data_IF_450270000415
#
_entry.id   IF_450270000415
#
_cell.length_a   1.000
_cell.length_b   1.000
_cell.length_c   1.000
_cell.angle_alpha   90.00
_cell.angle_beta   90.00
_cell.angle_gamma   90.00
#
_symmetry.space_group_name_H-M   'P 1'
#
loop_
_entity.id
_entity.type
_entity.pdbx_description
1 polymer ?
#
# COMPACT_ATOMS: atom_id res chain seq x y z
N UNK A 1 -44.98 -17.32 -0.08
CA UNK A 1 -43.90 -16.41 -0.69
C UNK A 1 -42.94 -16.91 -1.26
N UNK A 2 -42.55 -15.94 -2.93
CA UNK A 2 -41.54 -17.43 -3.15
C UNK A 2 -40.05 -17.17 -2.40
N UNK A 3 -39.47 -17.68 -2.28
CA UNK A 3 -37.98 -17.96 -1.74
C UNK A 3 -36.94 -16.99 -2.53
N UNK A 4 -36.82 -15.71 -2.44
CA UNK A 4 -35.77 -15.35 -3.61
C UNK A 4 -34.76 -16.16 -3.72
N UNK A 5 -33.77 -16.01 -4.37
CA UNK A 5 -32.89 -16.74 -4.95
C UNK A 5 -31.27 -16.24 -4.24
N UNK A 6 -30.90 -17.46 -3.73
CA UNK A 6 -29.18 -16.46 -2.79
C UNK A 6 -28.55 -16.30 -3.70
N UNK A 7 -27.80 -15.28 -3.09
CA UNK A 7 -26.72 -14.28 -4.12
C UNK A 7 -25.72 -15.52 -4.27
N UNK A 8 -24.95 -15.22 -5.03
CA UNK A 8 -24.43 -15.78 -6.54
C UNK A 8 -23.15 -16.97 -5.73
N UNK A 9 -23.42 -18.12 -5.93
CA UNK A 9 -22.07 -19.23 -6.13
C UNK A 9 -20.92 -18.82 -6.54
N UNK A 10 -20.20 -18.81 -6.08
CA UNK A 10 -18.63 -18.30 -6.34
C UNK A 10 -18.39 -19.30 -7.59
N UNK A 11 -18.63 -19.30 -9.26
CA UNK A 11 -18.07 -20.31 -9.87
C UNK A 11 -16.63 -19.66 -10.13
N UNK A 12 -16.12 -21.27 -10.48
CA UNK A 12 -14.77 -20.93 -10.67
C UNK A 12 -14.86 -21.11 -12.23
N UNK A 13 -13.90 -19.89 -12.35
CA UNK A 13 -13.43 -19.83 -13.59
C UNK A 13 -12.51 -20.60 -14.41
N UNK A 14 -12.58 -21.60 -15.67
CA UNK A 14 -11.39 -22.66 -15.92
C UNK A 14 -10.37 -22.16 -16.20
N UNK A 15 -10.39 -20.79 -16.22
CA UNK A 15 -9.21 -20.01 -17.03
C UNK A 15 -7.84 -20.00 -15.82
N UNK A 16 -8.42 -19.72 -14.43
CA UNK A 16 -8.32 -19.36 -13.58
C UNK A 16 -7.75 -20.43 -12.43
N UNK A 17 -6.89 -20.92 -12.02
CA UNK A 17 -7.05 -22.28 -11.38
C UNK A 17 -8.03 -22.98 -10.80
N UNK A 18 -8.89 -22.60 -11.44
CA UNK A 18 -10.40 -23.51 -11.04
C UNK A 18 -10.94 -23.83 -9.48
N UNK A 19 -10.31 -22.22 -9.18
CA UNK A 19 -10.68 -22.24 -7.70
C UNK A 19 -11.61 -20.68 -7.37
N UNK A 20 -12.75 -20.30 -6.60
CA UNK A 20 -13.27 -19.90 -6.35
C UNK A 20 -13.56 -19.69 -4.80
N UNK A 21 -13.16 -18.55 -4.35
CA UNK A 21 -13.05 -18.23 -2.35
C UNK A 21 -14.28 -17.37 -2.30
N UNK A 22 -15.30 -17.88 -1.38
CA UNK A 22 -16.34 -17.02 -0.58
C UNK A 22 -15.83 -16.29 0.57
N UNK A 23 -14.67 -16.95 1.24
CA UNK A 23 -14.99 -16.16 2.92
C UNK A 23 -13.10 -15.96 2.98
N UNK A 24 -12.19 -16.11 2.18
CA UNK A 24 -10.98 -15.27 2.03
C UNK A 24 -11.20 -14.14 1.04
N UNK A 25 -10.51 -12.83 1.65
CA UNK A 25 -10.74 -11.97 0.96
C UNK A 25 -9.78 -11.43 0.18
N UNK A 26 -10.58 -11.08 -0.96
CA UNK A 26 -10.17 -11.19 -2.69
C UNK A 26 -8.32 -11.07 -2.54
N UNK A 27 -7.78 -11.99 -2.91
CA UNK A 27 -6.23 -12.28 -3.69
C UNK A 27 -6.21 -10.88 -4.44
N UNK A 28 -6.51 -9.91 -5.14
CA UNK A 28 -6.81 -9.30 -6.12
C UNK A 28 -7.06 -7.62 -6.07
N UNK A 29 -6.43 -7.15 -4.96
CA UNK A 29 -6.36 -5.69 -4.94
C UNK A 29 -4.82 -5.42 -5.30
N UNK A 30 -4.44 -4.60 -6.24
CA UNK A 30 -2.69 -4.93 -7.24
C UNK A 30 -1.74 -4.00 -5.67
N UNK A 31 -2.59 -3.48 -4.95
CA UNK A 31 -1.70 -2.54 -4.08
C UNK A 31 -2.22 -3.36 -2.37
N UNK A 32 -2.71 -4.08 -2.60
CA UNK A 32 -2.76 -5.32 -1.21
C UNK A 32 -2.03 -6.18 -1.52
N UNK A 33 -2.21 -6.72 -2.70
CA UNK A 33 -0.89 -7.71 -3.35
C UNK A 33 0.59 -7.55 -2.51
N UNK A 34 1.05 -5.94 -3.02
CA UNK A 34 2.46 -5.36 -2.58
C UNK A 34 3.08 -6.29 -1.59
N UNK A 35 1.97 -5.24 -0.58
CA UNK A 35 2.25 -5.48 0.99
C UNK A 35 1.74 -6.84 1.75
N UNK A 36 1.41 -8.06 1.08
CA UNK A 36 1.31 -9.29 1.78
C UNK A 36 -0.40 -9.24 2.42
N UNK A 37 -0.70 -8.42 2.31
CA UNK A 37 -1.85 -8.10 2.96
C UNK A 37 -3.28 -8.87 3.26
N UNK A 38 -3.15 -9.63 4.23
CA UNK A 38 -4.01 -10.71 4.72
C UNK A 38 -5.08 -10.12 5.69
N UNK A 39 -6.41 -10.43 5.64
CA UNK A 39 -6.94 -10.02 6.53
C UNK A 39 -7.42 -11.37 8.34
N UNK A 40 -6.35 -12.28 7.58
CA UNK A 40 -6.74 -13.53 8.24
C UNK A 40 -5.09 -13.20 9.57
N UNK A 41 -4.96 -13.04 10.52
CA UNK A 41 -4.44 -12.92 11.53
C UNK A 41 -4.36 -14.15 12.42
N UNK A 42 -3.19 -14.66 12.80
CA UNK A 42 -2.44 -15.66 13.58
C UNK A 42 -3.58 -15.72 14.93
N UNK A 43 -4.23 -16.78 15.19
CA UNK A 43 -5.55 -16.74 16.25
C UNK A 43 -6.67 -16.71 15.62
N UNK A 44 -7.04 -16.57 14.45
CA UNK A 44 -8.30 -16.64 13.74
C UNK A 44 -8.60 -17.75 14.04
N UNK A 45 -10.07 -17.88 13.97
CA UNK A 45 -10.65 -19.07 13.36
C UNK A 45 -12.17 -18.83 12.31
N UNK A 46 -11.38 -18.92 11.00
CA UNK A 46 -12.58 -18.35 10.39
C UNK A 46 -13.14 -19.38 9.43
N UNK A 47 -14.26 -19.71 8.85
CA UNK A 47 -14.47 -20.32 7.43
C UNK A 47 -14.12 -20.37 6.85
N UNK A 48 -13.29 -21.32 5.63
CA UNK A 48 -12.60 -21.50 4.58
C UNK A 48 -13.77 -22.47 3.59
N UNK A 49 -14.09 -21.52 2.76
CA UNK A 49 -15.43 -21.85 1.93
C UNK A 49 -15.27 -21.28 0.35
N UNK A 50 -15.99 -21.75 -0.39
CA UNK A 50 -16.18 -21.81 -1.83
C UNK A 50 -16.22 -23.23 -2.28
N UNK A 51 -15.69 -22.82 -3.96
CA UNK A 51 -16.33 -23.93 -5.30
C UNK A 51 -14.61 -23.89 -5.70
N UNK A 52 -14.06 -25.19 -6.27
CA UNK A 52 -13.30 -25.52 -6.85
C UNK A 52 -14.10 -26.41 -8.11
N UNK A 53 -13.62 -25.60 -9.30
CA UNK A 53 -13.81 -26.44 -10.43
C UNK A 53 -13.70 -27.92 -10.53
N UNK A 54 -15.19 -28.48 -10.79
CA UNK A 54 -14.77 -30.02 -11.07
C UNK A 54 -15.14 -30.55 -13.18
N UNK A 55 -14.35 -30.98 -13.28
CA UNK A 55 -14.54 -31.86 -14.61
C UNK A 55 -14.77 -32.94 -13.85
N UNK A 56 -16.43 -33.40 -15.06
CA UNK A 56 -16.90 -35.05 -14.61
C UNK A 56 -16.26 -35.81 -15.29
N UNK A 57 -15.49 -35.49 -16.52
CA UNK A 57 -14.71 -36.51 -17.35
C UNK A 57 -13.38 -37.15 -17.00
N UNK A 58 -12.75 -35.91 -15.85
CA UNK A 58 -11.31 -35.97 -15.55
C UNK A 58 -11.73 -37.50 -14.83
N UNK A 59 -10.57 -38.48 -14.94
CA UNK A 59 -10.22 -39.90 -14.34
C UNK A 59 -10.17 -39.63 -12.61
N UNK A 60 -10.19 -38.53 -12.29
CA UNK A 60 -9.97 -38.43 -10.76
C UNK A 60 -10.34 -37.46 -10.29
N UNK A 61 -11.71 -37.32 -10.04
CA UNK A 61 -12.53 -35.64 -9.36
C UNK A 61 -12.03 -35.59 -8.29
N UNK A 62 -12.02 -34.18 -7.60
CA UNK A 62 -11.46 -33.17 -6.32
C UNK A 62 -12.65 -33.25 -5.32
N UNK A 63 -12.09 -34.63 -4.43
CA UNK A 63 -13.08 -34.99 -3.55
C UNK A 63 -12.39 -34.55 -1.97
N UNK A 64 -11.40 -33.62 -1.99
CA UNK A 64 -11.04 -33.40 -0.75
C UNK A 64 -10.01 -32.03 -1.53
N UNK A 65 -10.05 -30.83 -0.64
CA UNK A 65 -8.77 -30.06 -0.37
C UNK A 65 -7.91 -30.32 1.24
N UNK A 66 -6.63 -29.96 0.60
CA UNK A 66 -5.34 -30.33 1.34
C UNK A 66 -4.76 -28.66 1.82
N UNK A 67 -5.50 -28.53 3.11
CA UNK A 67 -4.70 -26.64 3.70
C UNK A 67 -3.35 -27.91 4.15
N UNK A 68 -2.42 -27.11 3.91
CA UNK A 68 -0.78 -27.39 4.43
C UNK A 68 -0.14 -25.91 5.62
N UNK A 69 -0.30 -25.92 6.57
CA UNK A 69 0.24 -24.88 7.25
C UNK A 69 1.80 -24.84 7.25
N UNK A 70 2.18 -23.90 7.80
CA UNK A 70 4.10 -23.14 8.05
C UNK A 70 4.56 -24.54 8.52
N UNK A 71 4.49 -25.08 9.59
CA UNK A 71 4.87 -26.25 10.36
C UNK A 71 4.68 -27.81 9.09
N UNK A 72 3.96 -27.71 8.01
CA UNK A 72 3.81 -29.12 7.59
C UNK A 72 2.88 -29.93 8.00
N UNK A 73 2.59 -29.64 9.29
CA UNK A 73 0.81 -29.84 9.27
C UNK A 73 -0.53 -29.19 8.26
N UNK A 74 -1.58 -31.09 8.16
CA UNK A 74 -1.79 -30.79 7.62
C UNK A 74 -3.72 -30.77 7.56
N UNK A 75 -4.51 -30.29 6.96
CA UNK A 75 -6.04 -30.33 7.11
C UNK A 75 -6.61 -30.58 5.99
N UNK A 76 -7.23 -32.08 5.54
CA UNK A 76 -8.17 -32.15 4.73
C UNK A 76 -9.55 -31.47 5.01
N UNK A 77 -10.47 -30.80 3.89
CA UNK A 77 -10.99 -30.59 3.33
C UNK A 77 -12.30 -31.40 2.74
N UNK A 78 -13.20 -31.93 3.17
CA UNK A 78 -14.03 -32.68 2.05
C UNK A 78 -14.96 -31.46 1.12
N UNK A 79 -14.59 -32.06 -0.20
CA UNK A 79 -15.69 -31.18 -1.18
C UNK A 79 -16.59 -32.32 -1.95
N UNK A 80 -17.40 -31.13 -2.06
CA UNK A 80 -18.97 -32.10 -2.40
C UNK A 80 -19.30 -32.13 -4.01
N UNK A 81 -20.02 -32.84 -4.24
CA UNK A 81 -20.10 -33.49 -6.06
C UNK A 81 -20.04 -32.59 -7.10
N UNK A 82 -20.45 -31.13 -6.14
CA UNK A 82 -20.74 -29.93 -7.01
C UNK A 82 -19.50 -29.23 -7.23
N UNK A 83 -18.40 -29.49 -6.54
CA UNK A 83 -17.11 -28.94 -6.24
C UNK A 83 -17.31 -27.81 -4.92
N UNK A 84 -18.17 -27.38 -4.42
CA UNK A 84 -18.33 -26.66 -3.01
C UNK A 84 -17.28 -27.30 -1.93
N UNK A 85 -17.50 -26.63 -0.99
CA UNK A 85 -16.77 -26.85 0.16
C UNK A 85 -16.78 -25.87 1.28
N UNK A 86 -16.31 -26.26 2.47
CA UNK A 86 -16.56 -25.31 3.69
C UNK A 86 -16.61 -26.12 5.20
N UNK A 87 -15.36 -25.67 5.17
CA UNK A 87 -14.72 -25.90 6.74
C UNK A 87 -14.02 -24.99 7.91
N UNK A 88 -14.59 -25.07 8.86
CA UNK A 88 -13.81 -23.75 9.82
C UNK A 88 -12.51 -24.19 10.34
N UNK A 89 -11.80 -23.07 10.28
CA UNK A 89 -10.00 -23.12 10.22
C UNK A 89 -9.30 -22.07 11.20
N UNK A 90 -8.41 -23.08 12.29
CA UNK A 90 -8.40 -22.37 13.02
C UNK A 90 -6.31 -21.69 11.99
N UNK A 91 -6.37 -20.60 12.45
CA UNK A 91 -4.88 -19.70 11.50
C UNK A 91 -4.13 -19.80 13.01
N UNK A 92 -3.60 -20.69 13.33
CA UNK A 92 -3.08 -20.59 14.65
C UNK A 92 -1.12 -20.79 14.54
N UNK A 93 -0.93 -20.48 13.26
CA UNK A 93 0.48 -20.25 12.92
C UNK A 93 1.02 -19.18 11.90
N UNK A 94 2.08 -18.68 12.13
CA UNK A 94 2.26 -17.40 11.67
C UNK A 94 3.45 -18.15 10.36
N UNK A 95 3.13 -17.44 9.18
CA UNK A 95 3.34 -17.55 7.70
C UNK A 95 2.98 -18.21 6.34
N UNK A 96 3.07 -18.93 5.81
CA UNK A 96 2.69 -19.29 4.14
C UNK A 96 1.62 -20.78 4.15
N UNK A 97 0.44 -20.60 4.13
CA UNK A 97 -0.44 -21.24 4.10
C UNK A 97 -0.68 -21.75 2.81
N UNK A 98 -0.53 -23.01 2.32
CA UNK A 98 -0.63 -23.74 0.87
C UNK A 98 -1.90 -24.61 1.00
N UNK A 99 -2.90 -24.45 -0.62
CA UNK A 99 -4.02 -25.51 -0.42
C UNK A 99 -3.99 -26.01 -2.01
N UNK A 100 -4.17 -26.84 -1.69
CA UNK A 100 -3.88 -27.98 -2.84
C UNK A 100 -4.94 -29.08 -3.45
N UNK A 101 -5.25 -29.60 -4.66
CA UNK A 101 -6.28 -30.62 -4.67
C UNK A 101 -5.79 -31.74 -3.85
N UNK A 102 -6.71 -32.59 -3.20
CA UNK A 102 -6.31 -33.85 -2.99
C UNK A 102 -7.42 -34.81 -3.34
N UNK A 103 -6.98 -35.84 -3.81
CA UNK A 103 -7.57 -36.80 -4.70
C UNK A 103 -7.38 -38.13 -3.56
N UNK A 104 -8.36 -39.07 -3.46
CA UNK A 104 -8.53 -40.25 -2.94
C UNK A 104 -7.38 -40.96 -2.84
N UNK A 105 -6.77 -41.36 -4.25
CA UNK A 105 -5.44 -42.06 -3.91
C UNK A 105 -4.26 -41.51 -3.64
N UNK A 106 -4.20 -40.41 -3.33
CA UNK A 106 -2.81 -39.29 -2.91
C UNK A 106 -2.07 -39.56 -3.87
N UNK A 107 -2.24 -39.98 -4.97
CA UNK A 107 -1.10 -40.42 -6.59
C UNK A 107 -1.14 -38.88 -7.32
N UNK A 108 -2.18 -37.74 -6.90
CA UNK A 108 -1.98 -36.55 -7.35
C UNK A 108 -2.10 -35.72 -6.11
N UNK A 109 -1.22 -34.94 -6.12
CA UNK A 109 -0.93 -33.90 -5.97
C UNK A 109 -0.14 -32.76 -6.93
N UNK A 110 -1.13 -31.62 -7.50
CA UNK A 110 -0.63 -30.97 -8.10
C UNK A 110 1.18 -30.31 -7.61
N UNK A 111 1.80 -30.22 -8.68
CA UNK A 111 3.03 -29.66 -7.78
C UNK A 111 2.73 -27.98 -7.14
N UNK A 112 1.91 -27.57 -7.82
CA UNK A 112 1.92 -25.95 -7.76
C UNK A 112 0.56 -26.07 -6.75
N UNK A 113 0.13 -25.20 -5.72
CA UNK A 113 -1.06 -24.67 -4.73
C UNK A 113 -1.88 -23.92 -5.53
N UNK A 114 -3.17 -24.73 -5.81
CA UNK A 114 -4.80 -24.16 -6.33
C UNK A 114 -4.48 -22.24 -5.30
N UNK A 115 -3.84 -22.15 -4.05
CA UNK A 115 -3.58 -21.35 -3.48
C UNK A 115 -2.91 -20.89 -2.34
N UNK A 116 -1.65 -19.94 -2.41
CA UNK A 116 -1.21 -19.56 -1.06
C UNK A 116 -1.36 -18.18 -0.69
N UNK A 117 -1.57 -17.94 0.65
CA UNK A 117 -1.73 -16.97 1.43
C UNK A 117 -0.86 -16.69 2.43
N UNK A 118 -0.38 -15.48 3.14
CA UNK A 118 0.36 -15.44 4.31
C UNK A 118 -0.68 -15.22 5.30
N UNK A 119 -0.43 -16.07 7.00
CA UNK A 119 -1.20 -15.61 8.26
C UNK A 119 -0.21 -14.67 8.87
N UNK A 120 -0.36 -13.53 9.18
CA UNK A 120 0.81 -12.65 10.28
C UNK A 120 0.02 -12.24 11.53
N UNK A 121 1.07 -12.18 12.62
CA UNK A 121 0.55 -11.46 13.74
C UNK A 121 -0.19 -9.67 13.16
N UNK A 122 -0.50 -9.41 13.81
CA UNK A 122 -1.42 -8.00 13.83
C UNK A 122 0.13 -7.36 14.74
N UNK A 123 0.63 -6.19 13.37
CA UNK A 123 1.17 -5.66 13.59
C UNK A 123 0.93 -3.85 14.06
N UNK A 124 1.75 -3.57 15.08
CA UNK A 124 1.33 -2.02 16.16
C UNK A 124 2.84 -1.26 16.13
N UNK A 125 3.19 -0.17 15.68
CA UNK A 125 4.05 0.55 15.63
C UNK A 125 4.21 1.38 17.13
N UNK A 126 4.93 1.08 17.75
CA UNK A 126 4.94 1.82 19.02
C UNK A 126 6.22 3.07 18.90
N UNK A 127 7.20 2.92 18.22
CA UNK A 127 7.66 4.11 17.98
C UNK A 127 7.55 5.34 17.26
N UNK A 128 7.55 6.70 18.18
CA UNK A 128 7.64 8.05 17.73
C UNK A 128 8.48 8.16 16.47
N UNK A 129 7.55 9.06 15.53
CA UNK A 129 6.54 9.34 15.22
C UNK A 129 5.68 8.16 14.33
N UNK A 130 4.99 7.43 14.65
CA UNK A 130 3.69 6.97 13.86
C UNK A 130 3.35 8.62 12.83
N UNK A 131 3.52 8.97 12.07
CA UNK A 131 3.14 10.09 11.35
C UNK A 131 2.24 9.49 10.46
N UNK A 132 1.95 8.17 10.53
CA UNK A 132 0.45 7.80 9.55
C UNK A 132 -0.62 8.50 10.30
N UNK A 133 -0.56 8.64 11.58
CA UNK A 133 -2.05 9.30 11.30
C UNK A 133 -1.85 11.21 10.83
N UNK A 134 -0.93 11.70 10.51
CA UNK A 134 -0.55 13.02 9.81
C UNK A 134 -0.98 12.73 8.60
N UNK A 135 -0.74 11.92 8.00
CA UNK A 135 -0.81 11.44 6.56
C UNK A 135 -2.24 11.05 6.24
N UNK A 136 -3.12 11.32 7.18
CA UNK A 136 -4.51 11.17 6.47
C UNK A 136 -4.78 9.71 5.78
N UNK A 137 -4.53 8.59 6.29
CA UNK A 137 -4.72 7.24 5.47
C UNK A 137 -6.10 6.66 5.27
N UNK A 138 -6.49 6.16 4.29
CA UNK A 138 -7.79 5.84 4.73
C UNK A 138 -7.77 4.86 5.67
N UNK A 139 -8.42 4.63 6.72
CA UNK A 139 -8.00 4.04 8.11
C UNK A 139 -8.55 2.90 7.37
N UNK A 140 -7.21 1.66 6.85
CA UNK A 140 -7.78 0.04 6.78
C UNK A 140 -7.21 -0.49 8.48
N UNK A 141 -7.79 -0.84 8.97
CA UNK A 141 -7.80 -1.48 10.04
C UNK A 141 -6.74 -2.28 10.16
N UNK A 142 -6.34 -3.19 9.11
CA UNK A 142 -5.87 -4.20 9.12
C UNK A 142 -3.96 -3.68 8.28
N UNK A 143 -4.14 -2.42 7.87
CA UNK A 143 -3.05 -2.10 7.55
C UNK A 143 -2.08 -1.25 8.41
N UNK A 144 -0.50 -1.54 9.12
CA UNK A 144 -0.09 -0.58 9.70
C UNK A 144 1.08 0.21 8.55
N UNK A 145 1.11 1.25 8.63
CA UNK A 145 2.20 2.27 8.01
C UNK A 145 3.25 2.74 8.92
N UNK A 146 4.66 2.47 9.18
CA UNK A 146 5.24 3.45 9.87
C UNK A 146 5.44 4.35 8.74
N UNK A 147 6.30 5.59 9.64
CA UNK A 147 6.40 7.24 8.31
C UNK A 147 7.83 7.70 8.94
N UNK A 148 9.05 6.98 7.84
CA UNK A 148 10.41 7.61 8.53
C UNK A 148 10.79 8.38 7.41
N UNK A 149 11.92 9.56 8.47
CA UNK A 149 12.16 10.51 7.74
C UNK A 149 13.38 10.00 6.52
N UNK A 150 13.95 10.12 5.52
CA UNK A 150 14.69 9.86 4.41
C UNK A 150 16.04 10.39 5.30
N UNK A 151 17.06 9.70 5.04
CA UNK A 151 18.52 9.96 5.70
C UNK A 151 19.10 8.80 6.46
N UNK A 152 19.67 8.41 8.14
CA UNK A 152 20.08 7.66 8.72
C UNK A 152 19.11 6.53 9.03
N UNK A 153 19.74 5.04 9.33
CA UNK A 153 18.92 4.23 9.89
C UNK A 153 17.91 4.17 11.29
N UNK A 154 17.00 4.14 11.05
CA UNK A 154 15.77 3.98 12.33
C UNK A 154 15.98 3.12 12.77
N UNK A 155 15.33 2.74 14.28
CA UNK A 155 15.16 1.73 14.63
C UNK A 155 13.70 1.77 15.19
N UNK A 156 12.54 0.40 14.40
CA UNK A 156 10.92 0.74 14.27
C UNK A 156 10.96 -0.04 15.45
N UNK A 157 9.98 0.48 16.62
CA UNK A 157 9.38 -0.21 17.81
C UNK A 157 8.00 -1.02 17.43
N UNK A 158 7.72 -2.49 17.31
CA UNK A 158 6.43 -3.09 16.81
C UNK A 158 6.24 -3.78 17.97
N UNK A 159 4.69 -4.16 17.71
CA UNK A 159 4.50 -4.95 19.23
C UNK A 159 3.65 -5.79 18.03
N UNK A 160 3.75 -6.84 18.00
CA UNK A 160 3.01 -8.14 17.18
C UNK A 160 2.05 -8.84 18.08
N UNK A 161 0.46 -9.25 17.92
CA UNK A 161 -0.13 -9.57 18.79
C UNK A 161 -0.92 -10.83 17.65
N UNK A 162 -1.69 -11.72 18.37
CA UNK A 162 -2.66 -12.61 17.92
C UNK A 162 -3.67 -11.58 17.64
N UNK A 163 -4.85 -12.36 16.86
CA UNK A 163 -6.43 -11.96 16.59
C UNK A 163 -6.96 -12.02 17.93
N UNK A 164 -6.71 -12.28 19.16
CA UNK A 164 -7.32 -11.73 20.44
C UNK A 164 -6.40 -10.73 21.16
N UNK A 165 -6.09 -10.12 20.49
CA UNK A 165 -4.62 -9.16 21.06
C UNK A 165 -3.98 -9.59 21.76
N UNK A 166 -3.63 -11.03 21.77
CA UNK A 166 -2.06 -11.25 23.27
C UNK A 166 -1.38 -11.07 22.29
N UNK A 167 -0.03 -11.06 22.98
CA UNK A 167 1.38 -10.39 22.02
C UNK A 167 1.95 -11.90 21.77
N UNK A 168 2.38 -11.73 20.95
CA UNK A 168 3.67 -12.78 20.12
C UNK A 168 4.83 -13.54 20.66
N UNK A 169 4.85 -13.52 22.30
CA UNK A 169 5.49 -13.37 23.08
C UNK A 169 6.96 -14.02 22.70
N UNK A 170 8.29 -13.89 22.69
CA UNK A 170 9.16 -14.79 22.66
C UNK A 170 9.32 -16.00 21.13
N UNK A 171 8.75 -15.07 19.80
CA UNK A 171 8.33 -15.35 18.90
C UNK A 171 9.50 -15.13 18.38
N UNK A 172 10.23 -15.98 17.02
CA UNK A 172 10.86 -15.65 15.79
C UNK A 172 10.10 -15.50 14.71
N UNK A 173 10.01 -13.75 14.18
CA UNK A 173 9.46 -13.26 13.11
C UNK A 173 9.99 -13.74 11.98
N UNK A 174 9.66 -13.97 10.67
CA UNK A 174 10.30 -13.63 9.62
C UNK A 174 10.15 -12.44 8.75
N UNK A 175 10.96 -11.37 8.45
CA UNK A 175 10.31 -9.88 7.93
C UNK A 175 10.51 -10.24 6.00
N UNK A 176 10.09 -9.44 5.43
CA UNK A 176 9.89 -9.87 4.11
C UNK A 176 11.24 -9.56 3.21
N UNK A 177 12.28 -9.04 3.90
CA UNK A 177 13.28 -9.34 2.92
C UNK A 177 14.62 -10.46 4.20
N UNK A 178 13.80 -11.79 4.32
CA UNK A 178 14.22 -12.69 4.95
C UNK A 178 15.18 -13.18 6.57
N UNK A 179 15.12 -11.70 6.73
CA UNK A 179 15.53 -11.63 8.43
C UNK A 179 14.66 -12.09 9.24
N UNK A 180 15.33 -12.80 10.20
CA UNK A 180 14.55 -13.07 11.48
C UNK A 180 14.49 -12.12 12.89
N UNK A 181 13.59 -11.62 12.73
CA UNK A 181 13.66 -11.23 14.05
C UNK A 181 12.93 -11.56 15.11
N UNK A 182 13.46 -11.44 16.31
CA UNK A 182 12.19 -11.78 17.85
C UNK A 182 11.65 -10.40 18.58
N UNK A 183 11.10 -11.17 19.29
CA UNK A 183 9.68 -10.81 20.00
C UNK A 183 10.00 -10.81 21.81
N UNK A 184 10.26 -10.13 22.49
CA UNK A 184 10.34 -9.63 23.87
C UNK A 184 8.92 -10.31 24.42
N UNK A 185 8.69 -10.69 25.81
CA UNK A 185 7.79 -10.92 26.55
C UNK A 185 6.61 -10.00 26.36
N UNK A 186 6.77 -8.63 25.73
CA UNK A 186 5.10 -8.11 25.34
C UNK A 186 5.07 -7.90 24.04
N UNK A 187 5.29 -8.88 23.27
CA UNK A 187 5.44 -9.66 22.13
C UNK A 187 6.31 -8.31 20.96
N UNK A 188 7.33 -7.32 21.97
CA UNK A 188 7.83 -6.15 20.91
C UNK A 188 9.20 -6.77 20.22
N UNK A 189 9.35 -6.12 18.80
CA UNK A 189 10.67 -5.90 18.67
C UNK A 189 11.40 -4.91 17.64
N UNK A 190 12.70 -4.69 18.06
CA UNK A 190 13.26 -3.70 17.29
C UNK A 190 13.53 -4.08 15.67
N UNK A 191 12.96 -3.68 14.55
CA UNK A 191 13.25 -3.70 13.35
C UNK A 191 14.10 -2.31 13.18
N UNK A 192 15.70 -2.36 12.35
CA UNK A 192 16.40 -1.62 12.11
C UNK A 192 15.69 -1.44 10.62
N UNK A 193 15.78 -0.16 10.07
CA UNK A 193 15.24 0.20 8.77
C UNK A 193 16.22 1.27 8.58
N UNK A 194 16.55 1.00 7.10
CA UNK A 194 17.78 2.19 6.30
C UNK A 194 17.13 2.56 4.65
N UNK A 195 16.38 4.04 4.86
CA UNK A 195 15.71 4.46 3.75
C UNK A 195 17.45 3.72 2.60
N UNK A 196 16.88 3.90 1.46
CA UNK A 196 17.95 3.56 0.56
C UNK A 196 18.39 5.28 -0.10
N UNK A 197 19.97 5.26 0.38
CA UNK A 197 20.32 6.76 -0.23
C UNK A 197 20.25 7.33 -1.54
N UNK A 198 20.06 6.39 -2.57
CA UNK A 198 19.80 6.92 -4.35
C UNK A 198 18.94 6.54 -4.44
N UNK A 199 17.11 6.17 -3.85
CA UNK A 199 16.08 5.66 -3.88
C UNK A 199 15.69 7.13 -5.09
N UNK A 200 14.25 6.98 -5.63
CA UNK A 200 13.80 7.97 -6.23
C UNK A 200 12.66 9.33 -5.43
N UNK A 201 14.05 9.14 -4.05
CA UNK A 201 13.30 10.39 -3.11
C UNK A 201 11.99 9.98 -1.93
N UNK A 202 11.47 8.77 -2.46
CA UNK A 202 10.08 8.34 -1.98
C UNK A 202 10.11 7.03 -1.57
N UNK A 203 9.66 6.02 -1.34
CA UNK A 203 9.95 4.50 -0.93
C UNK A 203 8.68 4.01 -0.29
N UNK A 204 7.96 2.97 -0.49
CA UNK A 204 7.04 2.44 0.21
C UNK A 204 7.76 0.83 0.61
N UNK A 205 8.64 0.39 1.55
CA UNK A 205 8.74 -0.94 1.58
C UNK A 205 7.81 -2.06 2.31
N UNK A 206 7.66 -3.12 1.72
CA UNK A 206 7.07 -4.17 2.73
C UNK A 206 8.33 -4.21 4.19
N UNK A 207 8.21 -4.66 5.22
CA UNK A 207 8.87 -5.11 6.05
C UNK A 207 8.52 -6.34 7.13
N UNK A 208 7.20 -6.57 7.12
CA UNK A 208 6.50 -7.07 7.23
C UNK A 208 5.12 -7.64 6.49
N UNK A 209 4.43 -9.01 6.63
CA UNK A 209 2.59 -8.81 6.13
C UNK A 209 2.08 -7.78 6.70
N UNK A 210 1.71 -7.17 6.33
CA UNK A 210 0.53 -6.19 6.91
C UNK A 210 1.27 -4.78 7.50
N UNK A 211 2.38 -4.80 7.49
CA UNK A 211 3.40 -3.81 7.46
C UNK A 211 4.33 -3.14 6.39
N UNK A 212 4.52 -1.90 6.48
CA UNK A 212 4.87 -1.25 5.20
C UNK A 212 5.87 0.49 6.23
N UNK A 213 6.72 0.50 5.44
CA UNK A 213 7.19 1.40 6.01
C UNK A 213 7.41 2.70 4.89
N UNK A 214 6.51 3.84 4.80
CA UNK A 214 6.38 4.74 3.90
C UNK A 214 8.05 6.08 4.32
N UNK A 215 9.01 6.19 3.24
CA UNK A 215 10.13 7.26 3.49
C UNK A 215 8.96 8.66 3.17
N UNK A 216 9.72 9.56 3.73
CA UNK A 216 8.76 10.75 3.27
C UNK A 216 10.32 11.98 3.43
N UNK A 217 10.16 12.91 3.12
CA UNK A 217 11.34 14.21 3.03
C UNK A 217 10.75 15.55 3.57
N UNK A 218 11.62 16.07 4.79
CA UNK A 218 11.45 17.15 4.99
C UNK A 218 12.13 18.39 4.58
N UNK A 219 11.11 19.31 3.85
CA UNK A 219 11.62 20.31 2.45
C UNK A 219 11.05 21.89 3.51
N UNK A 220 11.92 22.45 3.38
CA UNK A 220 12.07 23.70 4.21
C UNK A 220 12.34 24.63 3.12
N UNK A 221 12.07 25.96 3.28
CA UNK A 221 12.15 27.22 2.73
C UNK A 221 13.09 28.19 3.45
N UNK A 222 14.63 27.85 2.97
CA UNK A 222 15.48 28.91 3.72
C UNK A 222 15.10 30.30 4.41
N UNK A 223 15.67 30.83 4.84
CA UNK A 223 15.72 33.05 4.98
C UNK A 223 16.05 33.48 3.58
N UNK A 224 17.08 32.99 2.60
CA UNK A 224 17.10 33.33 1.67
C UNK A 224 16.31 32.86 0.17
N UNK A 225 14.72 32.37 0.60
CA UNK A 225 13.71 31.83 -0.20
C UNK A 225 14.42 30.48 -1.17
N UNK A 226 14.84 29.69 -0.60
CA UNK A 226 15.28 28.52 -1.70
C UNK A 226 14.89 27.53 -0.55
N UNK A 227 14.12 26.72 -1.66
CA UNK A 227 13.58 25.41 -1.42
C UNK A 227 14.49 24.40 -0.80
N UNK A 228 14.92 23.68 0.19
CA UNK A 228 15.94 22.51 0.46
C UNK A 228 15.52 21.29 0.73
N UNK A 229 15.74 20.27 0.83
CA UNK A 229 15.63 19.02 0.78
C UNK A 229 15.11 17.76 -0.40
N UNK A 230 14.39 18.50 -1.27
CA UNK A 230 13.94 18.17 -2.64
C UNK A 230 14.98 17.19 -3.37
N UNK A 231 14.37 15.96 -4.11
CA UNK A 231 15.10 14.73 -4.12
C UNK A 231 16.30 15.50 -5.20
N UNK A 232 15.27 16.00 -6.32
CA UNK A 232 16.17 16.78 -7.54
C UNK A 232 17.30 17.71 -7.06
N UNK A 233 17.05 18.07 -5.89
CA UNK A 233 18.26 19.59 -5.10
C UNK A 233 17.32 20.93 -5.28
N UNK A 234 17.90 21.70 -5.06
CA UNK A 234 17.13 22.98 -4.40
C UNK A 234 16.00 23.49 -5.52
N UNK A 235 15.65 24.41 -5.10
CA UNK A 235 14.91 25.53 -6.03
C UNK A 235 14.63 26.77 -5.04
N UNK A 236 15.07 27.96 -6.07
CA UNK A 236 15.03 29.15 -5.85
C UNK A 236 13.78 29.95 -5.74
N UNK A 237 12.75 30.33 -5.13
CA UNK A 237 11.85 31.60 -5.23
C UNK A 237 12.21 32.42 -5.14
N UNK A 238 11.25 33.19 -5.66
CA UNK A 238 10.73 34.88 -5.72
C UNK A 238 9.88 35.62 -4.37
N UNK A 239 10.23 36.72 -3.93
CA UNK A 239 9.35 36.96 -2.72
C UNK A 239 8.25 37.88 -3.96
N UNK A 240 7.21 37.60 -3.50
CA UNK A 240 6.10 38.14 -3.66
C UNK A 240 5.21 38.90 -2.54
N UNK A 241 5.02 40.05 -2.66
CA UNK A 241 4.35 40.91 -1.29
C UNK A 241 5.49 40.14 0.65
N UNK A 242 4.60 39.75 0.96
CA UNK A 242 5.55 38.63 2.00
C UNK A 242 5.29 37.13 1.79
N UNK A 243 4.96 36.83 0.57
CA UNK A 243 5.06 35.24 0.46
C UNK A 243 6.05 34.84 -0.59
N UNK A 244 6.82 33.87 -0.45
CA UNK A 244 7.72 32.87 -1.08
C UNK A 244 6.94 32.12 -1.91
N UNK A 245 7.29 32.71 -3.57
CA UNK A 245 6.03 31.62 -4.98
C UNK A 245 7.90 30.70 -5.47
N UNK A 246 7.60 29.94 -6.01
CA UNK A 246 8.17 29.11 -6.48
C UNK A 246 8.04 28.51 -7.85
N UNK A 247 9.35 28.63 -8.54
CA UNK A 247 8.69 28.30 -10.01
C UNK A 247 8.04 26.89 -10.59
N UNK A 248 6.86 26.74 -10.63
CA UNK A 248 5.96 25.63 -11.30
C UNK A 248 6.53 24.26 -11.43
N UNK A 249 7.39 24.44 -12.48
CA UNK A 249 7.99 23.46 -13.53
C UNK A 249 9.08 22.93 -12.84
N UNK A 250 9.90 23.97 -12.06
CA UNK A 250 11.05 23.51 -11.21
C UNK A 250 11.20 23.06 -10.20
N UNK A 251 10.15 23.45 -9.42
CA UNK A 251 9.87 22.43 -8.43
C UNK A 251 8.78 21.15 -8.28
N UNK A 252 8.12 20.95 -9.50
CA UNK A 252 7.65 19.74 -9.59
C UNK A 252 8.88 18.81 -10.40
N UNK A 253 9.70 19.07 -11.27
CA UNK A 253 10.55 18.10 -11.88
C UNK A 253 11.55 17.72 -10.84
N UNK A 254 12.06 18.64 -9.54
CA UNK A 254 12.75 18.39 -8.29
C UNK A 254 12.22 17.72 -7.48
N UNK A 255 10.82 18.03 -6.98
CA UNK A 255 9.75 16.97 -5.84
C UNK A 255 9.71 15.72 -6.32
N UNK A 256 9.09 15.40 -7.95
CA UNK A 256 8.33 14.20 -8.27
C UNK A 256 8.53 14.01 -9.26
N UNK A 257 9.75 13.70 -9.94
CA UNK A 257 10.07 13.49 -11.42
C UNK A 257 9.21 12.63 -12.16
N UNK A 258 8.83 11.01 -11.37
CA UNK A 258 8.01 10.32 -11.99
C UNK A 258 6.92 10.47 -12.13
N UNK A 259 6.14 12.23 -11.77
CA UNK A 259 4.93 12.85 -12.13
C UNK A 259 5.12 13.56 -12.96
N UNK A 260 6.60 13.76 -13.53
CA UNK A 260 6.72 14.91 -14.93
C UNK A 260 7.18 13.73 -15.69
N UNK A 261 6.95 13.66 -16.87
CA UNK A 261 7.54 12.63 -18.08
C UNK A 261 8.20 13.35 -18.47
N UNK A 262 9.85 13.00 -18.62
CA UNK A 262 10.97 13.50 -19.25
C UNK A 262 10.36 14.41 -20.33
N UNK A 263 10.20 15.55 -20.87
CA UNK A 263 9.47 16.04 -22.24
C UNK A 263 8.41 16.50 -21.95
N UNK A 264 7.50 16.45 -21.30
CA UNK A 264 6.37 17.49 -21.59
C UNK A 264 6.28 18.86 -21.17
N UNK A 265 6.45 20.05 -22.15
CA UNK A 265 6.43 21.15 -21.67
C UNK A 265 5.30 21.28 -20.71
N UNK A 266 5.55 22.99 -20.10
CA UNK A 266 4.24 23.19 -19.24
C UNK A 266 3.95 23.81 -20.74
N UNK A 267 2.82 23.54 -21.64
CA UNK A 267 2.31 24.19 -22.77
C UNK A 267 1.56 25.62 -22.38
N UNK A 268 1.95 26.67 -22.19
CA UNK A 268 1.07 27.92 -22.26
C UNK A 268 -0.46 28.33 -23.62
N UNK A 269 -1.35 27.61 -23.18
CA UNK A 269 -2.43 28.00 -23.96
C UNK A 269 -3.23 29.34 -23.84
N UNK A 270 -2.92 30.21 -24.54
CA UNK A 270 -2.79 32.17 -24.83
C UNK A 270 -4.68 31.72 -24.85
N UNK A 271 -5.23 31.29 -25.56
CA UNK A 271 -6.87 31.19 -25.77
C UNK A 271 -7.43 31.31 -24.51
N UNK A 272 -7.11 30.15 -23.69
CA UNK A 272 -7.61 29.93 -22.28
C UNK A 272 -7.09 30.04 -21.37
N UNK A 273 -5.97 31.23 -21.60
CA UNK A 273 -4.86 31.83 -20.27
C UNK A 273 -4.89 30.60 -19.22
N UNK A 274 -4.48 29.20 -19.54
CA UNK A 274 -3.85 27.95 -19.36
C UNK A 274 -2.64 27.91 -18.83
N UNK A 275 -1.75 27.19 -18.27
CA UNK A 275 -1.22 26.09 -18.27
C UNK A 275 -1.45 24.38 -17.95
N UNK A 276 -1.05 23.74 -19.23
CA UNK A 276 -1.29 22.24 -18.99
C UNK A 276 0.12 21.62 -18.62
N UNK A 277 -0.85 20.27 -18.36
CA UNK A 277 0.57 19.44 -17.67
C UNK A 277 -0.13 18.21 -17.82
N UNK A 278 0.53 17.21 -18.42
CA UNK A 278 -0.20 16.04 -18.78
C UNK A 278 -1.66 16.21 -18.73
N UNK A 279 -2.45 15.57 -18.54
CA UNK A 279 -3.89 15.50 -18.18
C UNK A 279 -4.28 16.66 -17.58
N UNK A 280 -3.74 17.53 -16.69
CA UNK A 280 -4.03 18.28 -15.57
C UNK A 280 -4.10 19.77 -16.42
N UNK A 281 -4.83 20.66 -16.10
CA UNK A 281 -5.09 22.84 -16.15
C UNK A 281 -5.22 23.09 -15.13
N UNK A 282 -4.08 24.20 -15.30
CA UNK A 282 -4.65 25.33 -14.46
C UNK A 282 -4.77 26.44 -14.92
N UNK A 283 -5.99 26.96 -14.78
CA UNK A 283 -6.31 28.55 -15.78
C UNK A 283 -5.91 29.21 -14.36
N UNK A 284 -4.91 30.31 -15.35
CA UNK A 284 -4.76 31.66 -14.37
C UNK A 284 -5.62 32.31 -14.08
N UNK A 285 -6.32 33.17 -14.54
CA UNK A 285 -7.42 34.05 -14.78
C UNK A 285 -8.22 33.64 -13.31
N UNK A 286 -8.29 32.64 -12.95
CA UNK A 286 -9.54 31.73 -12.04
C UNK A 286 -8.98 31.20 -10.88
N UNK A 287 -7.56 31.10 -11.43
CA UNK A 287 -6.76 30.25 -10.36
C UNK A 287 -7.07 28.66 -10.22
N UNK A 288 -8.39 28.28 -11.26
CA UNK A 288 -9.06 27.18 -11.25
C UNK A 288 -7.56 25.63 -11.57
N UNK A 289 -7.42 24.78 -10.44
CA UNK A 289 -7.03 23.78 -11.22
C UNK A 289 -7.53 22.35 -11.22
N UNK A 290 -7.68 21.71 -12.64
CA UNK A 290 -8.42 20.73 -13.05
C UNK A 290 -7.35 20.04 -13.04
N UNK A 291 -7.62 18.91 -12.15
CA UNK A 291 -6.71 17.45 -12.22
C UNK A 291 -7.53 16.10 -12.40
N UNK A 292 -6.84 14.90 -12.56
CA UNK A 292 -7.86 14.00 -12.84
C UNK A 292 -8.40 13.37 -11.86
N UNK A 293 -8.30 13.82 -10.49
CA UNK A 293 -8.75 13.24 -9.02
C UNK A 293 -9.35 14.63 -8.52
N UNK A 294 -9.20 15.63 -9.32
CA UNK A 294 -9.66 16.75 -8.26
C UNK A 294 -9.88 18.30 -8.88
N UNK A 295 -10.50 19.19 -8.42
CA UNK A 295 -10.54 20.46 -8.87
C UNK A 295 -10.47 21.38 -7.42
N UNK A 296 -9.70 22.29 -7.40
CA UNK A 296 -9.25 22.99 -6.23
C UNK A 296 -9.07 24.73 -6.62
N UNK A 297 -8.98 25.77 -6.04
CA UNK A 297 -8.27 26.54 -6.12
C UNK A 297 -7.19 27.06 -5.86
N UNK A 298 -5.94 27.65 -6.58
CA UNK A 298 -4.60 27.99 -5.87
C UNK A 298 -4.91 29.73 -6.63
N UNK A 299 -3.24 30.33 -6.10
CA UNK A 299 -2.66 31.52 -6.32
C UNK A 299 -2.13 31.92 -7.03
N UNK A 300 -2.00 31.61 -8.88
CA UNK A 300 -1.16 31.88 -9.90
C UNK A 300 -0.28 33.09 -9.76
N UNK A 301 1.20 33.03 -9.51
CA UNK A 301 1.63 34.28 -9.89
C UNK A 301 2.59 34.37 -10.96
N UNK A 302 2.34 35.11 -12.04
CA UNK A 302 3.04 35.43 -13.17
C UNK A 302 4.39 36.22 -13.13
N UNK A 303 6.15 35.19 -12.60
CA UNK A 303 7.10 36.49 -12.72
C UNK A 303 8.00 35.54 -14.09
N UNK A 304 8.30 36.82 -14.19
CA UNK A 304 9.39 36.41 -16.16
C UNK A 304 8.69 35.70 -16.86
N UNK A 305 7.23 35.64 -16.87
CA UNK A 305 6.72 34.94 -18.07
C UNK A 305 6.51 33.55 -17.88
N UNK A 306 6.81 33.11 -16.17
CA UNK A 306 6.62 31.92 -15.83
C UNK A 306 5.75 31.71 -14.27
N UNK A 307 5.01 30.59 -14.49
CA UNK A 307 3.76 30.13 -13.20
C UNK A 307 4.95 29.80 -11.85
N UNK A 308 4.44 30.84 -10.95
CA UNK A 308 4.68 30.59 -9.44
C UNK A 308 3.72 30.10 -8.73
N UNK A 309 4.12 29.42 -7.79
CA UNK A 309 3.05 28.96 -6.64
C UNK A 309 3.76 29.47 -5.00
N UNK A 310 2.80 29.66 -4.29
CA UNK A 310 3.24 28.77 -3.14
C UNK A 310 3.63 27.96 -2.30
N UNK A 311 4.24 27.52 -1.58
CA UNK A 311 4.34 26.31 -0.99
C UNK A 311 3.07 25.52 -0.90
N UNK A 312 2.31 26.32 0.04
CA UNK A 312 1.04 26.06 0.24
C UNK A 312 0.32 24.90 -0.91
N UNK A 313 0.07 25.80 -1.65
CA UNK A 313 -0.66 25.63 -3.27
C UNK A 313 0.30 24.22 -4.25
N UNK A 314 1.76 24.52 -4.06
CA UNK A 314 2.55 23.21 -4.22
C UNK A 314 2.33 22.02 -3.63
N UNK A 315 2.44 22.13 -2.71
CA UNK A 315 1.65 20.74 -1.21
C UNK A 315 -0.05 20.47 -1.95
N UNK A 316 -1.06 20.83 -2.17
CA UNK A 316 -2.16 20.54 -2.81
C UNK A 316 -2.36 20.25 -3.97
N UNK A 317 -1.13 20.88 -5.11
CA UNK A 317 -0.86 20.33 -6.16
C UNK A 317 -0.56 18.99 -6.23
N UNK A 318 0.72 18.40 -5.19
CA UNK A 318 1.27 17.00 -5.05
C UNK A 318 -0.03 16.10 -4.43
N UNK A 319 -0.53 16.46 -3.60
CA UNK A 319 -1.83 15.43 -3.36
C UNK A 319 -2.94 15.26 -3.94
N UNK A 320 -3.25 16.23 -4.69
CA UNK A 320 -4.48 15.98 -5.96
C UNK A 320 -3.49 15.34 -7.26
N UNK A 321 -2.39 14.89 -7.18
CA UNK A 321 -1.54 13.63 -8.19
C UNK A 321 -1.18 12.73 -7.50
N UNK A 322 -1.75 12.43 -5.83
CA UNK A 322 -1.59 11.10 -5.15
C UNK A 322 -0.62 11.01 -4.41
N UNK A 323 0.67 12.40 -4.87
CA UNK A 323 1.65 12.34 -3.89
C UNK A 323 0.97 13.12 -2.32
N UNK A 324 2.23 11.91 -1.16
CA UNK A 324 1.48 12.43 0.17
C UNK A 324 2.00 13.77 0.35
N UNK A 325 1.24 14.91 0.64
CA UNK A 325 2.34 16.33 0.52
C UNK A 325 1.95 17.15 1.64
N UNK A 326 2.03 17.57 3.02
CA UNK A 326 1.85 18.58 3.68
C UNK A 326 2.66 19.54 4.20
N UNK A 327 1.76 20.51 4.13
CA UNK A 327 2.49 22.57 5.08
C UNK A 327 2.37 21.87 6.27
N UNK A 328 3.29 22.10 7.42
CA UNK A 328 2.88 22.07 8.61
C UNK A 328 3.01 23.54 9.34
N UNK A 329 2.49 24.11 10.68
CA UNK A 329 2.19 25.09 11.03
C UNK A 329 3.64 25.94 11.24
N UNK A 330 4.82 25.24 11.16
CA UNK A 330 6.12 26.06 10.70
C UNK A 330 6.60 26.73 9.50
N UNK A 331 5.57 26.03 8.43
CA UNK A 331 6.25 26.04 6.90
C UNK A 331 6.72 25.33 6.29
N UNK A 332 7.27 24.20 6.93
CA UNK A 332 7.75 22.84 6.75
C UNK A 332 7.23 21.78 5.82
N UNK A 333 7.05 22.02 4.58
CA UNK A 333 6.79 20.71 3.68
C UNK A 333 6.61 19.24 3.86
N UNK A 334 6.04 18.66 4.25
CA UNK A 334 6.66 16.71 4.42
C UNK A 334 6.17 16.49 2.90
N UNK A 335 6.56 15.88 2.03
CA UNK A 335 6.97 15.14 1.40
C UNK A 335 6.97 13.50 0.93
N UNK A 336 6.10 12.79 0.74
CA UNK A 336 6.36 11.64 0.62
C UNK A 336 5.87 10.99 -0.50
N UNK A 337 5.73 9.44 -0.91
CA UNK A 337 5.84 8.72 -2.31
C UNK A 337 4.45 8.85 -2.77
N UNK A 338 3.70 8.91 -4.24
CA UNK A 338 2.78 8.71 -4.50
C UNK A 338 1.98 7.96 -3.94
N UNK A 339 0.60 8.12 -3.30
CA UNK A 339 -0.66 7.03 -2.87
C UNK A 339 -0.63 5.78 -3.87
N UNK A 340 -0.47 4.86 -3.00
CA UNK A 340 -0.22 3.27 -3.70
C UNK A 340 -1.56 3.26 -4.41
N UNK A 341 -1.38 2.82 -6.07
CA UNK A 341 -2.78 2.37 -6.56
C UNK A 341 -3.78 2.01 -5.96
#
# INVERSE_FOLDING_TARGET
MPVAPSAPVCRPEESASGLCLETLPRLYCRSAAYLGWSQITVGDRLPLAGAVAQDPDAPHPTTALRLVYPSGRTVEIPVGPDGSFHQEIAYDEEGHYRLYRANPDRRWVADLPLASFAVPYRAEVLSHPLEADRFRQPRRPDLTLAAVPHGPEVRLRVRFTDAAGRPAAGRTLALADGRAIWTDAAGVAEIPFAPRPDGPGYELVRLYPGLGVLTYREIRVGAGGEVQGLPGGPVRGVRVGDTWVFPLREFLVRAAPALVPSGQELAWEERTRSVRFGDTRLQLDTGVFLGPEAVFRVRPHLVDGRVHLSLGDLARLLQAWGAWAEVEADGTLRLAAPALP
#
